data_IF_440539494744
#
_entry.id   IF_440539494744
#
_cell.length_a   1.000
_cell.length_b   1.000
_cell.length_c   1.000
_cell.angle_alpha   90.00
_cell.angle_beta   90.00
_cell.angle_gamma   90.00
#
_symmetry.space_group_name_H-M   'P 1'
#
loop_
_entity.id
_entity.type
_entity.pdbx_description
1 polymer ?
#
# COMPACT_ATOMS: atom_id res chain seq x y z
N UNK A 1 24.90 5.88 11.05
CA UNK A 1 26.11 6.59 11.23
C UNK A 1 27.02 6.21 10.34
N UNK A 2 27.89 7.05 10.14
CA UNK A 2 29.28 7.06 9.17
C UNK A 2 30.07 6.26 10.28
N UNK A 3 31.24 5.49 9.70
CA UNK A 3 31.97 4.83 11.00
C UNK A 3 33.39 6.30 11.16
N UNK A 4 34.11 6.51 12.39
CA UNK A 4 34.29 7.31 12.53
C UNK A 4 35.53 8.29 11.49
N UNK A 5 36.37 6.48 11.01
CA UNK A 5 37.41 7.07 9.80
C UNK A 5 37.02 7.33 8.53
N UNK A 6 35.75 6.83 8.58
CA UNK A 6 35.45 7.24 7.28
C UNK A 6 34.70 8.87 6.89
N UNK A 7 34.41 9.43 8.19
CA UNK A 7 33.87 10.29 9.13
C UNK A 7 35.16 11.38 8.21
N UNK A 8 36.30 11.14 9.01
CA UNK A 8 37.61 11.91 8.63
C UNK A 8 38.29 11.89 7.79
N UNK A 9 37.77 10.82 6.82
CA UNK A 9 38.33 11.09 5.44
C UNK A 9 37.77 11.82 5.11
N UNK A 10 36.51 11.61 4.74
CA UNK A 10 35.30 12.84 3.86
C UNK A 10 35.63 13.98 4.42
N UNK A 11 35.61 14.10 5.45
CA UNK A 11 36.05 16.16 5.96
C UNK A 11 37.25 16.32 5.15
N UNK A 12 37.89 15.73 5.19
CA UNK A 12 39.62 15.94 4.54
C UNK A 12 39.80 16.37 3.13
N UNK A 13 38.73 15.06 2.42
CA UNK A 13 37.98 14.74 0.89
C UNK A 13 37.79 16.34 0.61
N UNK A 14 36.68 16.56 1.04
CA UNK A 14 36.01 17.92 1.09
C UNK A 14 36.47 19.29 1.77
N UNK A 15 37.49 19.31 2.39
CA UNK A 15 37.89 20.25 2.94
C UNK A 15 36.97 20.94 4.20
N UNK A 16 36.15 20.05 5.04
CA UNK A 16 35.40 20.64 5.84
C UNK A 16 35.95 20.61 7.15
N UNK A 17 35.60 21.52 7.87
CA UNK A 17 35.99 21.97 9.21
C UNK A 17 35.25 21.24 10.26
N UNK A 18 36.02 20.98 11.55
CA UNK A 18 35.77 19.99 12.35
C UNK A 18 34.29 20.32 12.92
N UNK A 19 33.82 22.15 12.90
CA UNK A 19 32.91 22.91 13.57
C UNK A 19 32.18 22.61 12.23
N UNK A 20 32.43 22.92 10.75
CA UNK A 20 31.22 22.60 9.92
C UNK A 20 30.74 21.17 9.66
N UNK A 21 32.05 20.48 10.29
CA UNK A 21 31.05 18.75 10.02
C UNK A 21 29.67 18.29 10.73
N UNK A 22 29.31 19.33 11.71
CA UNK A 22 28.05 18.64 12.34
C UNK A 22 27.22 19.02 11.43
N UNK A 23 26.77 19.85 10.58
CA UNK A 23 25.76 19.45 9.35
C UNK A 23 26.47 19.97 8.18
N UNK A 24 27.53 19.47 8.00
CA UNK A 24 27.83 18.67 6.42
C UNK A 24 27.27 17.40 6.23
N UNK A 25 26.64 17.16 4.79
CA UNK A 25 26.04 16.15 4.67
C UNK A 25 26.31 15.80 3.22
N UNK A 26 27.37 14.45 3.18
CA UNK A 26 28.17 14.17 2.04
C UNK A 26 27.37 13.32 0.87
N UNK A 27 26.27 12.37 1.68
CA UNK A 27 25.63 11.60 0.70
C UNK A 27 23.63 12.41 0.64
N UNK A 28 23.17 12.43 -0.51
CA UNK A 28 21.51 12.35 -0.39
C UNK A 28 21.03 11.52 0.58
N UNK A 29 20.12 12.06 1.67
CA UNK A 29 19.46 10.96 2.76
C UNK A 29 18.06 11.29 2.49
N UNK A 30 17.03 10.81 3.37
CA UNK A 30 15.97 11.12 4.37
C UNK A 30 16.25 11.34 5.68
N UNK A 31 15.97 11.97 6.74
CA UNK A 31 15.67 12.71 7.66
C UNK A 31 14.69 11.10 8.58
N UNK A 32 14.76 10.47 8.54
CA UNK A 32 14.06 9.29 9.06
C UNK A 32 14.60 8.78 10.26
N UNK A 33 14.56 9.66 11.65
CA UNK A 33 15.29 9.12 12.38
C UNK A 33 14.02 8.06 13.96
N UNK A 34 13.96 7.06 13.39
CA UNK A 34 12.84 6.30 14.59
C UNK A 34 13.17 6.67 16.30
N UNK A 35 11.81 7.04 17.13
CA UNK A 35 12.58 7.06 18.62
C UNK A 35 12.42 6.18 19.20
N UNK A 36 12.79 5.58 20.21
CA UNK A 36 13.05 4.37 20.92
C UNK A 36 11.87 3.82 21.63
N UNK A 37 11.12 4.86 21.82
CA UNK A 37 9.69 4.65 22.04
C UNK A 37 8.60 3.87 20.87
N UNK A 38 9.16 4.25 19.44
CA UNK A 38 8.59 3.30 18.17
C UNK A 38 10.06 2.11 18.23
N UNK A 39 10.92 2.07 18.21
CA UNK A 39 12.09 0.77 18.30
C UNK A 39 11.20 -0.13 19.94
N UNK A 40 10.63 0.31 20.60
CA UNK A 40 10.19 -0.85 21.89
C UNK A 40 8.63 -1.29 20.94
N UNK A 41 7.88 -0.53 20.46
CA UNK A 41 6.45 -0.96 19.91
C UNK A 41 6.69 -2.13 19.10
N UNK A 42 7.51 -1.41 17.95
CA UNK A 42 8.28 -2.10 16.66
C UNK A 42 9.01 -3.94 17.09
N UNK A 43 9.67 -3.98 18.59
CA UNK A 43 10.10 -5.31 18.85
C UNK A 43 8.94 -6.19 19.45
N UNK A 44 7.44 -5.68 19.73
CA UNK A 44 7.07 -6.50 20.35
C UNK A 44 5.81 -6.81 18.84
N UNK A 45 5.80 -6.40 17.35
CA UNK A 45 5.53 -6.18 16.41
C UNK A 45 6.07 -7.56 15.65
N UNK A 46 7.96 -7.71 15.61
CA UNK A 46 8.65 -8.29 14.65
C UNK A 46 8.24 -9.50 14.99
N UNK A 47 8.14 -10.16 15.89
CA UNK A 47 7.78 -11.69 15.88
C UNK A 47 6.45 -12.60 15.31
N UNK A 48 5.19 -11.23 15.58
CA UNK A 48 4.53 -11.39 14.20
C UNK A 48 4.32 -11.41 13.14
N UNK A 49 5.41 -10.62 12.40
CA UNK A 49 5.48 -10.42 10.72
C UNK A 49 5.24 -11.49 9.94
N UNK A 50 6.28 -12.55 10.15
CA UNK A 50 5.96 -13.66 9.32
C UNK A 50 4.43 -14.41 9.32
N UNK A 51 3.96 -14.78 10.64
CA UNK A 51 2.93 -14.76 10.72
C UNK A 51 1.29 -14.50 9.80
N UNK A 52 1.61 -12.81 10.37
CA UNK A 52 0.44 -12.12 9.21
C UNK A 52 0.91 -12.09 8.07
N UNK A 53 1.76 -12.23 7.73
CA UNK A 53 2.02 -12.27 6.33
C UNK A 53 1.68 -13.58 5.81
N UNK A 54 1.62 -14.49 6.13
CA UNK A 54 1.14 -15.62 5.61
C UNK A 54 -0.30 -15.78 5.50
N UNK A 55 -1.21 -15.16 6.85
CA UNK A 55 -2.39 -14.76 7.04
C UNK A 55 -2.85 -14.00 6.04
N UNK A 56 -2.05 -13.00 5.94
CA UNK A 56 -2.94 -12.00 4.58
C UNK A 56 -2.44 -12.55 3.42
N UNK A 57 -1.49 -13.03 2.57
CA UNK A 57 -1.69 -14.16 1.74
C UNK A 57 -2.67 -15.04 1.84
N UNK A 58 -2.85 -16.06 2.51
CA UNK A 58 -3.93 -16.42 2.94
C UNK A 58 -5.00 -16.09 2.59
N UNK A 59 -5.86 -14.91 3.05
CA UNK A 59 -6.97 -13.88 2.95
C UNK A 59 -7.34 -14.09 1.11
N UNK A 60 -5.83 -12.87 0.85
CA UNK A 60 -5.76 -12.96 -0.74
C UNK A 60 -6.17 -13.85 -1.57
N UNK A 61 -5.43 -14.75 -1.07
CA UNK A 61 -6.00 -16.14 -2.20
C UNK A 61 -7.56 -16.10 -2.28
N UNK A 62 -8.17 -16.07 -0.77
CA UNK A 62 -9.30 -16.81 -0.67
C UNK A 62 -10.28 -16.13 -1.33
N UNK A 63 -9.68 -13.98 -1.38
CA UNK A 63 -10.61 -13.54 -1.91
C UNK A 63 -10.64 -14.10 -3.28
N UNK A 64 -9.58 -13.67 -3.96
CA UNK A 64 -9.22 -14.66 -5.25
C UNK A 64 -10.05 -15.39 -5.86
N UNK A 65 -10.57 -16.75 -5.27
CA UNK A 65 -11.03 -17.69 -5.24
C UNK A 65 -12.63 -17.19 -5.31
N UNK A 66 -13.42 -16.56 -4.56
CA UNK A 66 -14.67 -16.29 -4.14
C UNK A 66 -15.24 -15.30 -4.87
N UNK A 67 -14.16 -13.96 -4.99
CA UNK A 67 -14.57 -13.02 -5.86
C UNK A 67 -14.81 -13.31 -7.68
N UNK A 68 -15.98 -12.74 -7.96
CA UNK A 68 -16.28 -13.29 -9.17
C UNK A 68 -16.47 -12.10 -10.28
N UNK A 69 -14.88 -11.76 -10.46
CA UNK A 69 -15.28 -10.29 -11.87
C UNK A 69 -14.41 -10.91 -12.80
N UNK A 70 -14.89 -11.06 -13.80
CA UNK A 70 -14.60 -11.44 -15.55
C UNK A 70 -14.44 -9.85 -16.28
N UNK A 71 -14.46 -8.82 -14.89
CA UNK A 71 -13.71 -7.71 -16.00
C UNK A 71 -12.31 -7.28 -15.63
N UNK A 72 -12.18 -7.60 -14.18
CA UNK A 72 -10.42 -7.53 -14.35
C UNK A 72 -10.32 -8.83 -12.69
N UNK A 73 -8.97 -9.69 -12.96
CA UNK A 73 -8.63 -10.25 -11.69
C UNK A 73 -7.35 -10.24 -11.86
N UNK A 74 -6.43 -10.05 -10.22
CA UNK A 74 -5.06 -9.07 -9.68
C UNK A 74 -4.48 -10.65 -10.53
N UNK A 75 -3.64 -10.74 -11.07
CA UNK A 75 -2.40 -11.39 -11.59
C UNK A 75 -1.55 -11.56 -10.89
N UNK A 76 -1.33 -13.36 -10.26
CA UNK A 76 -0.25 -13.83 -9.23
C UNK A 76 -0.23 -15.14 -9.88
N UNK A 77 1.36 -14.92 -9.82
CA UNK A 77 2.04 -16.17 -9.93
C UNK A 77 1.81 -17.06 -8.67
N UNK A 78 1.88 -18.39 -9.13
CA UNK A 78 1.93 -19.17 -8.02
C UNK A 78 3.06 -19.25 -6.76
N UNK A 79 4.47 -18.64 -7.54
CA UNK A 79 5.70 -18.52 -6.84
C UNK A 79 5.82 -17.02 -6.09
N UNK A 80 4.77 -16.24 -6.31
CA UNK A 80 4.55 -15.18 -5.58
C UNK A 80 4.26 -14.73 -4.42
N UNK A 81 5.28 -14.38 -3.35
CA UNK A 81 4.74 -14.24 -2.10
C UNK A 81 3.38 -13.00 -2.20
N UNK A 82 2.79 -12.84 -1.45
CA UNK A 82 1.88 -11.52 -1.54
C UNK A 82 1.15 -11.27 -0.23
N UNK A 83 1.44 -10.38 0.48
CA UNK A 83 1.24 -9.69 2.06
C UNK A 83 0.65 -8.38 1.95
N UNK A 84 -0.76 -8.32 0.85
CA UNK A 84 -1.23 -6.89 0.88
C UNK A 84 -1.74 -6.73 1.94
N UNK A 85 -2.08 -5.03 2.17
CA UNK A 85 -2.41 -4.77 3.37
C UNK A 85 -4.18 -4.70 3.18
N UNK A 86 -4.66 -4.71 1.80
CA UNK A 86 -6.29 -4.32 0.92
C UNK A 86 -6.28 -5.49 -0.28
N UNK A 87 -7.71 -6.09 -0.39
CA UNK A 87 -7.80 -7.15 -1.75
C UNK A 87 -8.31 -6.01 -2.39
N UNK A 88 -7.68 -5.86 -3.70
CA UNK A 88 -7.95 -4.99 -5.07
C UNK A 88 -9.16 -5.37 -5.59
N UNK A 89 -9.97 -4.68 -5.86
CA UNK A 89 -11.14 -4.53 -7.24
C UNK A 89 -11.36 -3.52 -8.28
N UNK A 90 -11.42 -4.06 -9.27
CA UNK A 90 -11.65 -2.96 -10.16
C UNK A 90 -12.87 -3.93 -11.23
N UNK A 91 -14.11 -2.65 -10.90
CA UNK A 91 -15.19 -3.04 -11.95
C UNK A 91 -16.40 -1.74 -12.49
N UNK A 92 -16.32 -1.84 -13.31
CA UNK A 92 -17.53 -0.64 -13.57
C UNK A 92 -18.48 -0.02 -12.65
N UNK A 93 -18.99 -1.04 -12.39
CA UNK A 93 -20.39 -1.27 -11.38
C UNK A 93 -19.71 -0.88 -9.68
N UNK A 94 -18.41 -0.01 -9.88
CA UNK A 94 -17.45 0.18 -8.56
C UNK A 94 -18.94 0.87 -7.46
N UNK A 95 -19.44 2.27 -8.06
CA UNK A 95 -19.92 2.72 -7.14
C UNK A 95 -21.31 2.06 -6.53
N UNK A 96 -21.76 1.08 -7.09
CA UNK A 96 -22.87 0.41 -6.67
C UNK A 96 -22.43 -0.62 -5.46
N UNK A 97 -21.46 -1.22 -6.05
CA UNK A 97 -20.59 -2.40 -5.34
C UNK A 97 -20.29 -2.04 -4.06
N UNK A 98 -19.93 -0.32 -4.17
CA UNK A 98 -19.61 0.16 -2.54
C UNK A 98 -20.03 0.65 -1.94
N UNK A 99 -21.60 0.82 -2.03
CA UNK A 99 -22.73 1.46 -1.57
C UNK A 99 -23.09 0.25 -0.65
N UNK A 100 -23.07 -0.87 -1.07
CA UNK A 100 -23.96 -2.05 -1.26
C UNK A 100 -22.54 -2.51 0.32
N UNK A 101 -21.32 -2.70 0.30
CA UNK A 101 -20.22 -2.45 0.96
C UNK A 101 -20.48 -1.64 2.32
N UNK A 102 -20.56 -0.36 1.87
CA UNK A 102 -20.63 0.30 3.27
C UNK A 102 -21.90 0.33 3.98
N UNK A 103 -23.24 0.28 3.27
CA UNK A 103 -24.40 -0.03 3.66
C UNK A 103 -24.12 -2.16 4.66
N UNK A 104 -23.37 -2.41 4.02
CA UNK A 104 -23.30 -4.14 4.96
C UNK A 104 -21.93 -3.90 6.10
N UNK A 105 -21.66 -2.68 6.47
CA UNK A 105 -20.36 -2.27 7.46
C UNK A 105 -18.94 -2.39 6.88
N UNK A 106 -18.84 -3.10 5.53
CA UNK A 106 -17.42 -3.22 5.21
C UNK A 106 -16.97 -1.61 5.35
N UNK A 107 -15.73 -1.70 5.61
CA UNK A 107 -14.86 -0.49 4.95
C UNK A 107 -14.51 -0.62 3.95
N UNK A 108 -14.44 1.01 2.85
CA UNK A 108 -13.99 0.60 1.69
C UNK A 108 -13.23 1.72 1.52
N UNK A 109 -12.20 1.94 0.30
CA UNK A 109 -11.47 2.52 0.45
C UNK A 109 -10.75 2.49 -1.56
N UNK A 110 -11.25 3.91 -2.15
CA UNK A 110 -10.73 4.39 -2.96
C UNK A 110 -9.09 3.91 -3.54
N UNK A 111 -8.48 3.33 -4.91
CA UNK A 111 -7.23 2.89 -5.03
C UNK A 111 -6.19 4.24 -4.13
N UNK A 112 -5.27 4.19 -3.56
CA UNK A 112 -4.77 4.90 -3.08
C UNK A 112 -4.11 6.33 -3.87
N UNK A 113 -3.84 7.18 -3.73
CA UNK A 113 -3.34 8.58 -5.00
C UNK A 113 -4.54 8.53 -5.99
N UNK A 114 -5.02 7.28 -6.11
CA UNK A 114 -5.72 7.45 -7.89
C UNK A 114 -4.79 7.25 -9.08
N UNK A 115 -5.01 8.35 -9.58
CA UNK A 115 -4.18 9.09 -11.06
C UNK A 115 -3.64 10.20 -10.43
N UNK A 116 -2.49 9.71 -10.27
CA UNK A 116 -1.11 10.39 -9.66
C UNK A 116 -1.29 12.05 -10.80
N UNK A 117 -1.49 12.06 -12.54
CA UNK A 117 -1.81 12.69 -13.29
C UNK A 117 -2.52 13.69 -13.31
N UNK A 118 -3.55 13.70 -12.48
CA UNK A 118 -5.00 14.14 -12.26
C UNK A 118 -5.17 14.97 -11.00
N UNK A 119 -3.93 14.54 -10.10
CA UNK A 119 -4.11 15.32 -8.79
C UNK A 119 -4.06 16.84 -8.71
N UNK A 120 -4.83 17.43 -8.25
CA UNK A 120 -4.97 18.99 -7.86
C UNK A 120 -3.51 19.93 -8.03
N UNK A 121 -2.30 19.15 -7.17
CA UNK A 121 -1.48 19.55 -6.67
C UNK A 121 0.01 19.59 -8.26
N UNK A 122 -0.40 18.41 -8.76
CA UNK A 122 0.50 17.51 -9.53
C UNK A 122 -0.08 18.58 -10.84
N UNK A 123 -1.19 18.75 -11.34
CA UNK A 123 -2.34 19.54 -12.38
C UNK A 123 -1.51 21.15 -12.10
N UNK A 124 -1.31 21.40 -11.65
CA UNK A 124 -1.09 22.87 -11.13
C UNK A 124 0.79 23.22 -11.21
N UNK A 125 1.29 21.79 -11.08
CA UNK A 125 2.76 21.97 -11.30
C UNK A 125 3.06 21.38 -12.40
N UNK A 126 3.06 20.44 -12.99
CA UNK A 126 2.84 20.00 -14.18
C UNK A 126 2.32 19.97 -15.46
N UNK A 127 1.01 20.29 -15.77
CA UNK A 127 -0.04 20.06 -16.33
C UNK A 127 -0.48 18.99 -15.87
N UNK A 128 -1.70 18.73 -16.41
CA UNK A 128 -2.60 17.69 -16.28
C UNK A 128 -1.81 16.51 -17.18
N UNK A 129 -2.03 14.81 -16.43
CA UNK A 129 -1.36 14.10 -17.24
C UNK A 129 -2.28 12.75 -17.36
N UNK A 130 -2.64 12.54 -18.46
CA UNK A 130 -3.73 10.97 -18.76
C UNK A 130 -3.00 9.89 -18.74
N UNK A 131 -3.09 8.94 -18.07
CA UNK A 131 -2.95 7.69 -18.62
C UNK A 131 -3.98 6.47 -18.84
N UNK A 132 -4.46 5.91 -20.08
CA UNK A 132 -5.65 5.15 -20.13
C UNK A 132 -5.59 4.37 -18.95
N UNK A 133 -4.70 3.36 -18.92
CA UNK A 133 -4.56 2.10 -17.69
C UNK A 133 -4.88 2.72 -15.89
N UNK A 134 -3.73 3.91 -15.77
CA UNK A 134 -4.60 4.64 -14.84
C UNK A 134 -5.26 4.74 -14.36
N UNK A 135 -6.12 5.48 -15.79
CA UNK A 135 -7.51 6.76 -15.46
C UNK A 135 -8.37 5.30 -15.10
N UNK A 136 -8.32 4.37 -15.63
CA UNK A 136 -9.20 3.42 -15.35
C UNK A 136 -9.44 2.97 -13.97
N UNK A 137 -8.22 2.48 -13.56
CA UNK A 137 -7.75 2.00 -11.97
C UNK A 137 -8.41 3.23 -11.08
N UNK A 138 -7.94 4.35 -11.83
CA UNK A 138 -8.82 5.37 -10.37
C UNK A 138 -10.02 5.49 -10.99
N UNK A 139 -10.73 5.22 -11.90
CA UNK A 139 -12.39 5.38 -11.97
C UNK A 139 -13.30 3.71 -11.34
N UNK A 140 -12.37 3.09 -11.28
CA UNK A 140 -13.16 1.79 -11.07
C UNK A 140 -12.35 0.93 -10.07
N UNK A 141 -11.55 1.42 -9.90
CA UNK A 141 -10.65 0.51 -8.85
C UNK A 141 -10.79 1.35 -6.95
N UNK A 142 -11.07 0.16 -6.43
CA UNK A 142 -11.54 -0.01 -5.03
C UNK A 142 -10.76 -0.63 -4.27
N UNK A 143 -10.37 -1.05 -2.71
CA UNK A 143 -9.88 -1.99 -1.81
C UNK A 143 -10.83 -2.46 -0.96
N UNK A 144 -10.52 -3.91 -0.40
CA UNK A 144 -11.60 -4.26 0.52
C UNK A 144 -10.80 -4.69 1.66
N UNK A 145 -10.73 -4.59 2.78
CA UNK A 145 -9.59 -4.68 4.12
C UNK A 145 -8.90 -6.49 3.81
N UNK A 146 -7.81 -6.56 4.01
CA UNK A 146 -7.03 -7.78 4.19
C UNK A 146 -5.76 -7.66 5.33
N UNK A 147 -6.16 -7.55 6.30
CA UNK A 147 -5.79 -7.40 7.40
C UNK A 147 -5.69 -8.83 8.23
N UNK A 148 -4.67 -9.40 9.00
CA UNK A 148 -4.23 -10.42 9.69
C UNK A 148 -5.40 -10.76 10.55
N UNK A 149 -6.46 -10.26 11.03
CA UNK A 149 -7.67 -10.53 11.90
C UNK A 149 -8.90 -11.05 11.28
N UNK A 150 -8.79 -10.44 9.96
CA UNK A 150 -10.04 -11.04 9.22
C UNK A 150 -10.41 -12.43 9.20
N UNK A 151 -11.65 -12.86 9.22
CA UNK A 151 -11.62 -14.06 9.65
C UNK A 151 -12.34 -14.49 8.13
N UNK A 152 -12.48 -15.90 8.13
CA UNK A 152 -12.96 -16.87 6.79
C UNK A 152 -14.36 -16.36 6.63
N UNK A 153 -15.12 -16.24 8.05
CA UNK A 153 -16.53 -15.63 7.29
C UNK A 153 -16.68 -14.70 7.00
N UNK A 154 -15.97 -13.82 7.22
CA UNK A 154 -15.88 -11.81 6.93
C UNK A 154 -15.84 -11.75 5.38
N UNK A 155 -14.54 -12.40 5.09
CA UNK A 155 -13.63 -12.68 3.29
C UNK A 155 -15.32 -13.28 2.69
N UNK A 156 -15.69 -14.46 3.03
CA UNK A 156 -17.00 -14.65 2.23
C UNK A 156 -18.10 -14.08 2.29
N UNK A 157 -18.64 -13.07 3.29
CA UNK A 157 -19.22 -12.11 3.21
C UNK A 157 -19.07 -10.85 2.48
N UNK A 158 -18.08 -10.45 2.54
CA UNK A 158 -17.44 -9.64 1.56
C UNK A 158 -18.15 -10.16 0.53
N UNK A 159 -17.23 -11.14 -0.14
CA UNK A 159 -16.78 -11.39 -1.44
C UNK A 159 -18.46 -11.82 -1.90
N UNK A 160 -19.43 -12.01 -1.18
CA UNK A 160 -20.94 -12.12 -1.43
C UNK A 160 -21.58 -10.63 -1.61
N UNK A 161 -21.04 -9.66 -0.73
CA UNK A 161 -21.57 -8.26 -1.49
C UNK A 161 -20.92 -8.31 -3.21
N UNK A 162 -19.78 -8.20 -2.67
CA UNK A 162 -18.72 -7.76 -4.32
C UNK A 162 -19.63 -8.33 -5.42
N UNK A 163 -19.78 -9.55 -5.39
CA UNK A 163 -20.53 -10.72 -6.55
C UNK A 163 -21.69 -10.21 -6.83
N UNK A 164 -22.72 -10.02 -6.22
CA UNK A 164 -23.95 -9.65 -5.87
C UNK A 164 -24.01 -8.16 -6.97
N UNK A 165 -23.11 -6.75 -5.92
CA UNK A 165 -23.18 -5.72 -6.66
C UNK A 165 -22.46 -5.62 -8.03
N UNK A 166 -21.64 -6.38 -8.82
CA UNK A 166 -21.35 -7.04 -9.87
C UNK A 166 -22.25 -7.70 -11.26
N UNK A 167 -23.05 -8.65 -10.46
CA UNK A 167 -24.14 -8.81 -11.45
C UNK A 167 -25.35 -8.25 -11.41
N UNK A 168 -25.76 -6.92 -10.52
CA UNK A 168 -27.07 -6.55 -11.08
C UNK A 168 -26.44 -5.17 -11.31
#
# INVERSE_FOLDING_TARGET
DLDTEKQIELQQDWDVSTFNSLYTFYYQGFNVRATDLQAYIGLSQIDKLDGWGVRREYNYLTYQELVENDYWKPNKELSDFTSNFAYPVIHPNRDKVVEQLERGGVEVRPMICGSMGTQPFYVKEYGRLELPNVTEIDRYGFYVPNNPHITDSEIVYISNIINKGIEE
#
